data_IF_171066152021
#
_entry.id   IF_171066152021
#
_cell.length_a   1.000
_cell.length_b   1.000
_cell.length_c   1.000
_cell.angle_alpha   90.00
_cell.angle_beta   90.00
_cell.angle_gamma   90.00
#
_symmetry.space_group_name_H-M   'P 1'
#
loop_
_entity.id
_entity.type
_entity.pdbx_description
1 polymer ?
#
# COMPACT_ATOMS: atom_id res chain seq x y z
N UNK A 1 -23.03 16.70 10.93
CA UNK A 1 -22.10 15.52 11.27
C UNK A 1 -22.00 15.07 9.56
N UNK A 2 -20.25 15.37 9.05
CA UNK A 2 -19.78 15.69 7.96
C UNK A 2 -20.19 14.70 6.71
N UNK A 3 -20.50 13.52 7.56
CA UNK A 3 -20.85 11.76 6.85
C UNK A 3 -22.50 11.87 6.69
N UNK A 4 -22.83 12.73 6.98
CA UNK A 4 -24.66 12.51 6.36
C UNK A 4 -24.94 12.28 5.15
N UNK A 5 -24.05 12.46 4.34
CA UNK A 5 -24.13 12.98 2.29
C UNK A 5 -23.11 11.81 1.83
N UNK A 6 -22.63 10.52 2.99
CA UNK A 6 -22.34 9.14 2.74
C UNK A 6 -22.96 8.22 2.78
N UNK A 7 -22.54 7.18 1.82
CA UNK A 7 -23.41 5.76 1.80
C UNK A 7 -22.81 5.01 2.14
N UNK A 8 -22.55 4.84 3.69
CA UNK A 8 -21.55 3.97 4.38
C UNK A 8 -22.32 3.40 5.39
N UNK A 9 -21.81 1.75 5.95
CA UNK A 9 -22.32 1.20 6.71
C UNK A 9 -22.82 1.81 7.88
N UNK A 10 -23.85 1.09 8.51
CA UNK A 10 -24.35 1.98 9.96
C UNK A 10 -23.25 1.53 11.09
N UNK A 11 -22.51 0.74 11.12
CA UNK A 11 -21.41 0.68 12.08
C UNK A 11 -20.38 1.64 11.92
N UNK A 12 -20.12 1.83 10.99
CA UNK A 12 -19.03 2.95 9.89
C UNK A 12 -19.41 4.15 11.10
N UNK A 13 -21.44 4.69 10.73
CA UNK A 13 -21.67 6.06 10.63
C UNK A 13 -21.58 5.64 12.86
N UNK A 14 -21.72 4.93 13.16
CA UNK A 14 -21.86 4.54 14.59
C UNK A 14 -20.06 4.89 15.36
N UNK A 15 -19.16 4.10 14.47
CA UNK A 15 -17.94 4.43 14.64
C UNK A 15 -17.41 5.97 15.11
N UNK A 16 -17.81 6.88 13.61
CA UNK A 16 -17.56 8.20 13.76
C UNK A 16 -17.73 9.15 14.59
N UNK A 17 -19.77 8.61 14.80
CA UNK A 17 -20.50 9.87 15.47
C UNK A 17 -19.99 9.42 17.36
N UNK A 18 -19.43 8.53 17.81
CA UNK A 18 -18.72 8.03 18.91
C UNK A 18 -17.45 8.58 19.32
N UNK A 19 -16.54 8.19 18.39
CA UNK A 19 -15.43 8.55 18.28
C UNK A 19 -15.19 10.28 19.09
N UNK A 20 -14.42 10.18 19.70
CA UNK A 20 -14.01 11.67 20.55
C UNK A 20 -14.10 12.90 18.99
N UNK A 21 -13.15 12.74 18.47
CA UNK A 21 -12.85 13.88 17.68
C UNK A 21 -12.78 13.04 15.90
N UNK A 22 -13.05 13.58 14.81
CA UNK A 22 -13.06 12.87 13.84
C UNK A 22 -12.37 13.65 12.79
N UNK A 23 -10.85 13.87 12.14
CA UNK A 23 -10.40 14.49 10.87
C UNK A 23 -10.84 14.02 9.44
N UNK A 24 -11.34 14.44 8.84
CA UNK A 24 -11.57 13.87 7.28
C UNK A 24 -9.99 15.25 6.56
N UNK A 25 -9.75 14.03 6.17
CA UNK A 25 -8.14 14.51 5.54
C UNK A 25 -8.19 14.77 3.85
N UNK A 26 -7.82 16.18 3.50
CA UNK A 26 -8.67 16.37 2.09
C UNK A 26 -6.84 16.88 1.17
N UNK A 27 -5.98 16.50 1.85
CA UNK A 27 -4.59 17.29 1.00
C UNK A 27 -3.46 16.32 1.97
N UNK A 28 -2.35 16.59 0.80
CA UNK A 28 -0.92 16.03 1.55
C UNK A 28 -0.46 16.84 2.27
N UNK A 29 -0.69 18.27 2.41
CA UNK A 29 0.04 18.74 3.64
C UNK A 29 -0.63 19.23 4.98
N UNK A 30 -2.13 18.72 5.00
CA UNK A 30 -2.78 18.04 6.62
C UNK A 30 -2.40 16.72 7.28
N UNK A 31 -1.97 16.15 6.06
CA UNK A 31 -1.52 14.08 6.39
C UNK A 31 -0.36 14.12 6.72
N UNK A 32 0.97 14.82 6.08
CA UNK A 32 2.00 15.03 6.80
C UNK A 32 2.15 16.08 8.08
N UNK A 33 1.16 16.66 8.14
CA UNK A 33 1.06 17.64 9.40
C UNK A 33 0.41 16.58 11.02
N UNK A 34 -0.08 16.16 10.28
CA UNK A 34 -0.91 14.80 11.23
C UNK A 34 0.04 13.85 11.37
N UNK A 35 0.71 13.23 10.60
CA UNK A 35 1.99 12.45 10.56
C UNK A 35 2.62 12.93 11.90
N UNK A 36 2.61 14.18 12.29
CA UNK A 36 3.92 14.55 13.30
C UNK A 36 2.95 14.67 14.56
N UNK A 37 1.95 14.50 14.33
CA UNK A 37 1.04 15.31 15.43
C UNK A 37 0.75 17.21 15.68
N UNK A 38 1.87 17.44 14.89
CA UNK A 38 2.24 18.87 15.34
C UNK A 38 3.27 19.26 13.90
N UNK A 39 2.97 20.85 13.60
CA UNK A 39 3.59 21.25 12.54
C UNK A 39 5.34 21.38 12.86
N UNK A 40 5.48 22.08 14.34
CA UNK A 40 6.19 22.27 15.03
C UNK A 40 7.74 20.73 15.10
N UNK A 41 6.50 19.74 15.16
CA UNK A 41 7.57 18.16 15.91
C UNK A 41 8.54 17.84 14.33
N UNK A 42 10.10 17.57 15.04
CA UNK A 42 10.76 17.37 14.22
C UNK A 42 10.63 15.71 14.21
N UNK A 43 10.22 15.09 15.21
CA UNK A 43 9.95 13.82 15.67
C UNK A 43 9.03 13.27 16.41
N UNK A 44 8.26 12.34 16.06
CA UNK A 44 6.32 11.62 16.92
C UNK A 44 7.32 10.32 17.14
N UNK A 45 6.64 9.70 18.22
CA UNK A 45 6.16 8.61 18.24
C UNK A 45 5.29 7.85 18.16
N UNK A 46 4.57 7.14 17.32
CA UNK A 46 3.44 5.79 17.05
C UNK A 46 3.29 5.39 18.91
N UNK A 47 2.64 5.46 19.61
CA UNK A 47 2.23 4.38 20.62
C UNK A 47 0.56 4.18 21.09
N UNK A 48 1.01 2.92 21.34
CA UNK A 48 -0.67 2.57 21.85
C UNK A 48 -0.59 2.23 23.21
N UNK A 49 -1.80 2.74 24.27
CA UNK A 49 -1.88 2.06 25.55
C UNK A 49 -2.21 0.84 25.75
N UNK A 50 -1.52 -0.43 26.22
CA UNK A 50 -2.23 -1.79 26.26
C UNK A 50 -2.95 -2.07 27.30
N UNK A 51 -3.99 -3.07 27.65
CA UNK A 51 -4.82 -3.78 28.79
C UNK A 51 -4.28 -3.12 30.15
N UNK A 52 -2.87 -3.52 30.26
CA UNK A 52 -1.84 -3.32 31.35
C UNK A 52 -1.35 -2.03 31.72
N UNK A 53 -1.96 -0.65 30.96
CA UNK A 53 -1.63 0.35 30.90
C UNK A 53 0.02 0.78 30.68
N UNK A 54 0.16 0.00 30.16
CA UNK A 54 1.49 0.16 29.56
C UNK A 54 1.90 0.67 28.36
N UNK A 55 2.95 1.67 27.63
CA UNK A 55 2.17 2.31 26.45
C UNK A 55 3.12 1.35 25.57
N UNK A 56 2.80 0.81 24.25
CA UNK A 56 3.92 -0.04 23.18
C UNK A 56 3.99 1.02 21.75
N UNK A 57 5.30 1.58 22.15
CA UNK A 57 5.91 2.18 21.28
C UNK A 57 5.79 1.14 19.22
N UNK A 58 5.06 1.66 18.67
CA UNK A 58 4.91 0.69 17.22
C UNK A 58 6.40 1.19 15.95
N UNK A 59 6.17 2.89 16.00
CA UNK A 59 7.28 3.53 15.02
C UNK A 59 7.70 4.70 15.52
N UNK A 60 8.66 5.26 15.24
CA UNK A 60 8.95 6.51 15.16
C UNK A 60 9.04 7.10 13.85
N UNK A 61 7.85 8.31 13.87
CA UNK A 61 8.77 9.17 12.75
C UNK A 61 9.27 10.52 12.85
N UNK A 62 10.11 11.00 11.73
CA UNK A 62 11.46 11.70 11.67
C UNK A 62 10.94 12.31 10.59
N UNK A 63 11.05 14.18 10.41
CA UNK A 63 10.74 14.82 9.72
C UNK A 63 12.27 15.17 9.08
N UNK A 64 12.38 14.72 7.61
CA UNK A 64 13.67 15.05 7.17
C UNK A 64 13.10 15.97 5.94
N UNK A 65 14.37 16.41 4.93
CA UNK A 65 14.64 17.52 4.07
C UNK A 65 13.03 17.57 3.06
N UNK A 66 12.76 16.40 2.70
CA UNK A 66 12.17 16.49 1.19
C UNK A 66 10.91 15.05 1.52
N UNK A 67 10.99 14.37 2.92
CA UNK A 67 10.01 13.31 3.56
C UNK A 67 9.72 13.09 5.01
N UNK A 68 9.25 11.90 4.83
CA UNK A 68 8.98 11.16 6.70
C UNK A 68 9.78 9.86 6.17
N UNK A 69 11.04 10.02 7.15
CA UNK A 69 11.47 8.93 7.84
C UNK A 69 10.98 7.98 8.92
N UNK A 70 10.10 6.72 8.53
CA UNK A 70 9.55 5.88 9.47
C UNK A 70 10.32 4.68 10.15
N UNK A 71 10.78 4.53 11.41
CA UNK A 71 11.37 3.93 12.09
C UNK A 71 10.79 2.91 12.67
N UNK A 72 10.50 1.86 12.54
CA UNK A 72 9.73 0.27 13.55
C UNK A 72 10.73 -0.03 14.22
N UNK A 73 10.30 -0.13 15.87
CA UNK A 73 11.45 -0.94 16.34
C UNK A 73 11.78 -2.01 16.22
N UNK A 74 10.67 -2.85 15.93
CA UNK A 74 10.88 -4.32 15.62
C UNK A 74 11.50 -4.13 14.08
N UNK A 75 12.69 -5.38 14.04
CA UNK A 75 12.81 -5.47 12.70
C UNK A 75 12.00 -6.91 11.90
N UNK A 76 11.14 -7.02 12.39
CA UNK A 76 10.10 -7.89 11.80
C UNK A 76 9.04 -7.52 11.01
N UNK A 77 9.08 -6.01 11.92
CA UNK A 77 8.08 -4.91 11.28
C UNK A 77 8.20 -4.31 9.94
N UNK A 78 9.51 -4.41 9.33
CA UNK A 78 10.15 -3.65 8.46
C UNK A 78 10.33 -4.94 6.93
N UNK A 79 9.90 -5.74 7.09
CA UNK A 79 9.36 -6.65 6.18
C UNK A 79 8.05 -7.36 6.01
N UNK A 80 7.04 -7.61 5.16
CA UNK A 80 5.86 -8.37 4.90
C UNK A 80 6.05 -9.85 5.24
N UNK A 81 5.44 -10.01 6.10
CA UNK A 81 5.15 -11.43 6.75
C UNK A 81 3.96 -12.18 5.53
N UNK A 82 4.66 -12.98 4.77
CA UNK A 82 4.00 -13.51 3.36
C UNK A 82 2.63 -14.30 4.12
N UNK A 83 2.42 -14.75 5.87
CA UNK A 83 1.53 -15.69 6.07
C UNK A 83 0.15 -14.75 7.21
N UNK A 84 0.57 -13.23 6.48
CA UNK A 84 -0.39 -12.04 7.59
C UNK A 84 -1.78 -11.71 6.94
N UNK A 85 -2.04 -12.21 5.82
CA UNK A 85 -3.33 -12.08 5.12
C UNK A 85 -4.77 -13.13 5.57
N UNK A 86 -5.22 -13.14 6.52
CA UNK A 86 -6.62 -14.50 5.87
C UNK A 86 -7.40 -13.50 6.15
N UNK A 87 -8.52 -14.23 5.70
CA UNK A 87 -10.31 -14.03 5.43
C UNK A 87 -10.87 -14.39 6.81
N UNK A 88 -11.92 -13.48 7.23
CA UNK A 88 -12.37 -13.40 7.93
C UNK A 88 -13.99 -13.85 7.93
N UNK A 89 -13.96 -14.08 6.27
CA UNK A 89 -15.56 -14.41 5.81
C UNK A 89 -15.63 -15.90 5.69
N UNK A 90 -16.41 -16.66 5.34
CA UNK A 90 -16.73 -17.95 4.93
C UNK A 90 -17.26 -18.12 3.01
N UNK A 91 -16.83 -17.00 2.33
CA UNK A 91 -16.74 -17.45 0.97
C UNK A 91 -15.76 -18.49 0.80
N UNK A 92 -15.54 -18.57 -0.95
CA UNK A 92 -14.58 -19.33 -1.43
C UNK A 92 -13.37 -18.80 -1.36
N UNK A 93 -12.22 -19.52 -0.93
CA UNK A 93 -11.24 -18.95 -1.22
C UNK A 93 -10.02 -19.84 -1.36
N UNK A 94 -8.62 -19.79 -1.58
CA UNK A 94 -7.72 -20.65 -1.40
C UNK A 94 -6.60 -19.91 -0.02
N UNK A 95 -6.87 -19.00 0.63
CA UNK A 95 -6.32 -18.38 1.47
C UNK A 95 -6.42 -19.07 2.94
N UNK A 96 -5.77 -19.34 3.57
CA UNK A 96 -6.06 -19.51 5.00
C UNK A 96 -7.14 -18.11 5.91
N UNK A 97 -8.19 -19.13 6.52
CA UNK A 97 -9.26 -18.69 6.94
C UNK A 97 -9.05 -18.04 8.47
N UNK A 98 -9.53 -17.44 9.10
CA UNK A 98 -9.39 -16.63 10.37
C UNK A 98 -9.60 -18.28 11.66
N UNK A 99 -10.69 -18.35 10.84
CA UNK A 99 -10.96 -19.78 11.83
C UNK A 99 -10.63 -20.83 12.07
N UNK A 100 -9.63 -21.23 10.65
CA UNK A 100 -8.73 -22.17 10.78
C UNK A 100 -7.23 -21.73 11.39
N UNK A 101 -7.21 -20.59 11.39
CA UNK A 101 -5.75 -20.29 12.25
C UNK A 101 -5.90 -19.73 13.95
N UNK A 102 -7.17 -19.29 13.97
CA UNK A 102 -7.21 -18.95 15.96
C UNK A 102 -8.77 -19.84 16.39
N UNK A 103 -8.98 -20.83 15.62
CA UNK A 103 -10.13 -21.61 15.94
C UNK A 103 -11.36 -20.92 16.59
N UNK A 104 -11.81 -19.69 15.90
CA UNK A 104 -12.66 -18.96 16.51
C UNK A 104 -13.39 -18.07 15.33
N UNK A 105 -14.61 -17.78 15.48
CA UNK A 105 -14.95 -16.76 14.32
C UNK A 105 -14.80 -15.14 14.37
N UNK A 106 -14.30 -14.45 13.23
CA UNK A 106 -13.95 -13.79 13.48
C UNK A 106 -14.58 -12.15 13.69
N UNK A 107 -16.29 -12.50 13.78
CA UNK A 107 -17.06 -11.66 14.01
C UNK A 107 -16.69 -10.45 15.28
N UNK A 108 -16.33 -11.45 16.29
CA UNK A 108 -16.08 -11.11 17.65
C UNK A 108 -15.21 -9.97 17.42
N UNK A 109 -14.06 -10.52 16.94
CA UNK A 109 -12.47 -9.65 16.90
C UNK A 109 -13.14 -8.36 16.28
N UNK A 110 -14.05 -8.38 14.89
CA UNK A 110 -15.00 -7.49 14.71
C UNK A 110 -15.52 -6.36 15.55
N UNK A 111 -15.81 -6.85 16.25
CA UNK A 111 -17.00 -6.15 17.17
C UNK A 111 -16.16 -5.38 18.08
N UNK A 112 -14.99 -6.16 18.55
CA UNK A 112 -13.88 -5.31 19.14
C UNK A 112 -13.01 -4.29 18.74
N UNK A 113 -13.09 -4.12 17.61
CA UNK A 113 -11.88 -3.66 16.97
C UNK A 113 -12.88 -2.34 16.82
N UNK A 114 -14.40 -2.27 16.15
CA UNK A 114 -15.01 -1.18 16.36
C UNK A 114 -16.05 -0.29 17.44
N UNK A 115 -15.64 -1.27 19.08
CA UNK A 115 -15.67 -0.65 20.28
C UNK A 115 -14.51 -0.07 20.74
N UNK A 116 -13.15 0.06 20.08
CA UNK A 116 -12.31 0.27 20.40
C UNK A 116 -11.50 1.60 19.22
N UNK A 117 -12.08 1.26 18.25
CA UNK A 117 -12.20 2.90 17.14
C UNK A 117 -12.98 3.75 17.79
N UNK A 118 -14.06 3.56 18.40
CA UNK A 118 -15.17 4.27 19.02
C UNK A 118 -14.84 5.09 19.65
N UNK A 119 -13.38 4.91 21.04
CA UNK A 119 -12.75 5.53 21.51
C UNK A 119 -11.75 6.43 21.06
N UNK A 120 -10.91 6.33 20.11
CA UNK A 120 -9.98 6.67 19.35
C UNK A 120 -9.80 8.12 19.03
N UNK A 121 -9.11 9.02 19.31
CA UNK A 121 -9.23 10.29 17.77
C UNK A 121 -9.09 9.70 16.55
N UNK A 122 -9.98 10.10 15.42
CA UNK A 122 -9.82 9.49 14.47
C UNK A 122 -9.39 10.15 12.91
N UNK A 123 -8.80 9.86 12.20
CA UNK A 123 -8.45 10.11 10.87
C UNK A 123 -9.06 9.16 9.49
N UNK A 124 -9.90 10.32 9.17
CA UNK A 124 -10.49 9.36 7.73
C UNK A 124 -10.32 10.08 6.57
N UNK A 125 -9.37 9.31 5.96
CA UNK A 125 -9.26 9.46 4.33
C UNK A 125 -10.37 8.62 3.36
N UNK A 126 -10.47 9.25 2.33
CA UNK A 126 -11.47 9.14 1.33
C UNK A 126 -10.31 8.52 0.28
N UNK A 127 -10.00 7.26 -0.51
CA UNK A 127 -8.92 6.96 -1.35
C UNK A 127 -9.68 6.62 -2.86
N UNK A 128 -9.03 6.66 -3.59
CA UNK A 128 -9.31 6.30 -5.19
C UNK A 128 -8.66 5.07 -5.26
N UNK A 129 -9.24 3.74 -5.72
CA UNK A 129 -9.39 2.41 -5.43
C UNK A 129 -9.17 1.84 -7.27
N UNK A 130 -7.75 1.53 -7.45
CA UNK A 130 -7.39 1.22 -8.51
C UNK A 130 -7.17 2.08 -9.54
N UNK A 131 -6.65 3.51 -8.98
CA UNK A 131 -6.37 4.91 -9.60
C UNK A 131 -7.90 5.75 -10.37
N UNK A 132 -8.13 6.54 -10.74
CA UNK A 132 -9.01 7.21 -11.71
C UNK A 132 -9.94 6.47 -12.53
N UNK A 133 -9.11 5.52 -13.09
CA UNK A 133 -10.16 5.08 -14.03
C UNK A 133 -11.14 3.39 -14.20
N UNK A 134 -10.67 3.46 -12.64
CA UNK A 134 -11.60 2.44 -12.04
C UNK A 134 -13.03 3.01 -11.73
N UNK A 135 -13.06 4.25 -11.13
CA UNK A 135 -14.44 4.88 -10.75
C UNK A 135 -14.62 4.41 -9.46
N UNK A 136 -13.78 3.35 -8.69
CA UNK A 136 -13.59 2.84 -7.59
C UNK A 136 -13.42 3.78 -6.04
N UNK A 137 -13.89 4.24 -5.25
CA UNK A 137 -13.41 4.81 -3.85
C UNK A 137 -13.39 3.64 -2.81
N UNK A 138 -12.51 3.86 -1.79
CA UNK A 138 -12.24 3.19 -0.64
C UNK A 138 -12.35 4.11 0.22
N UNK A 139 -12.55 3.55 1.80
CA UNK A 139 -12.21 4.71 2.80
C UNK A 139 -11.46 3.92 4.05
N UNK A 140 -10.43 4.81 4.47
CA UNK A 140 -9.49 4.45 5.60
C UNK A 140 -9.91 5.13 6.21
N UNK A 141 -10.02 4.19 8.07
CA UNK A 141 -10.09 4.75 9.30
C UNK A 141 -9.20 4.54 10.16
N UNK A 142 -8.62 5.09 10.78
CA UNK A 142 -7.21 5.14 11.47
C UNK A 142 -7.08 6.10 12.73
N UNK A 143 -6.90 5.65 13.61
CA UNK A 143 -6.42 5.99 14.42
C UNK A 143 -5.15 7.75 14.03
N UNK A 144 -5.41 8.99 14.52
CA UNK A 144 -5.42 10.44 14.03
C UNK A 144 -3.60 10.28 14.48
N UNK A 145 -3.16 9.43 15.33
CA UNK A 145 -1.64 9.63 15.78
C UNK A 145 -0.74 8.13 14.67
N UNK A 146 -1.09 7.59 13.64
CA UNK A 146 -0.92 6.61 12.75
C UNK A 146 -1.01 7.69 11.36
N UNK A 147 -1.18 9.25 11.30
CA UNK A 147 -0.68 9.76 10.08
C UNK A 147 0.15 9.58 9.12
N UNK A 148 1.19 8.73 9.26
CA UNK A 148 2.18 8.45 8.48
C UNK A 148 1.92 7.08 8.05
N UNK A 149 0.86 6.01 7.89
CA UNK A 149 0.22 5.64 7.74
C UNK A 149 -0.88 5.76 6.52
N UNK A 150 -1.65 7.21 7.28
CA UNK A 150 -2.38 7.71 6.21
C UNK A 150 -1.90 8.08 5.61
N UNK A 151 -0.87 9.23 5.32
CA UNK A 151 0.03 9.67 3.98
C UNK A 151 0.21 8.31 3.12
N UNK A 152 0.84 7.10 3.51
CA UNK A 152 1.51 5.99 3.14
C UNK A 152 0.24 5.62 2.26
N UNK A 153 -0.86 5.20 2.31
CA UNK A 153 -1.52 5.16 2.18
C UNK A 153 -2.03 5.56 0.60
N UNK A 154 -2.87 7.11 1.07
CA UNK A 154 -2.72 8.61 0.09
C UNK A 154 -1.76 8.33 -0.85
N UNK A 155 -0.87 8.39 -0.65
CA UNK A 155 0.69 8.12 -1.87
C UNK A 155 0.29 7.15 -2.51
N UNK A 156 0.34 5.79 -2.25
CA UNK A 156 0.00 4.59 -3.17
C UNK A 156 -1.44 4.97 -3.75
N UNK A 157 -2.69 5.22 -3.03
CA UNK A 157 -3.74 5.21 -3.74
C UNK A 157 -4.29 6.46 -3.77
N UNK A 158 -3.94 7.22 -4.03
CA UNK A 158 -4.27 8.69 -4.17
C UNK A 158 -5.85 8.98 -3.58
N UNK A 159 -5.71 10.54 -2.82
CA UNK A 159 -6.80 10.97 -1.93
C UNK A 159 -7.97 11.17 -3.16
N UNK A 160 -9.14 10.48 -2.82
CA UNK A 160 -10.95 11.11 -3.30
C UNK A 160 -10.72 12.62 -2.86
N UNK A 161 -11.00 13.51 -4.16
CA UNK A 161 -12.11 14.74 -3.46
C UNK A 161 -13.14 14.41 -4.01
N UNK A 162 -14.04 14.19 -2.44
CA UNK A 162 -15.40 14.20 -2.05
C UNK A 162 -16.10 15.40 -3.05
N UNK A 163 -15.54 15.79 -3.07
CA UNK A 163 -15.76 17.72 -3.35
C UNK A 163 -16.14 18.01 -4.66
N UNK A 164 -15.49 17.17 -5.43
CA UNK A 164 -15.48 17.16 -6.84
C UNK A 164 -17.21 15.75 -7.30
N UNK A 165 -17.03 15.02 -6.15
CA UNK A 165 -17.97 13.78 -6.67
C UNK A 165 -19.52 14.40 -7.00
N UNK A 166 -19.66 14.05 -8.44
CA UNK A 166 -21.39 13.64 -8.95
C UNK A 166 -22.32 13.39 -8.16
N UNK A 167 -21.51 12.58 -7.13
CA UNK A 167 -22.67 11.77 -6.82
C UNK A 167 -22.16 11.33 -5.77
N UNK A 168 -23.16 10.32 -4.50
CA UNK A 168 -22.92 10.28 -3.61
C UNK A 168 -21.93 9.46 -3.18
N UNK A 169 -21.06 9.74 -2.35
CA UNK A 169 -20.12 8.87 -1.50
C UNK A 169 -20.41 7.63 -1.40
N UNK A 170 -20.00 6.46 -2.31
CA UNK A 170 -20.36 4.74 -2.00
C UNK A 170 -18.79 4.37 -1.73
N UNK A 171 -18.28 3.65 -0.47
CA UNK A 171 -16.97 3.46 -1.06
C UNK A 171 -17.04 1.82 -0.63
N UNK A 172 -16.39 1.21 -1.92
CA UNK A 172 -16.50 -0.47 -2.16
C UNK A 172 -15.77 -0.88 -1.03
N UNK A 173 -14.57 -0.66 -0.55
CA UNK A 173 -13.64 -1.03 0.60
C UNK A 173 -13.57 -0.10 1.92
N UNK A 174 -13.77 -0.83 2.71
CA UNK A 174 -13.16 0.10 3.79
C UNK A 174 -12.09 -0.81 5.11
N UNK A 175 -10.67 0.17 5.03
CA UNK A 175 -9.78 -0.16 5.76
C UNK A 175 -9.94 0.88 7.43
N UNK A 176 -9.90 -0.59 7.99
CA UNK A 176 -9.72 -0.44 9.75
C UNK A 176 -8.25 -0.47 10.04
N UNK A 177 -7.76 0.32 10.74
CA UNK A 177 -6.71 0.06 11.33
C UNK A 177 -6.39 0.66 13.11
N UNK A 178 -6.05 -1.07 13.11
CA UNK A 178 -6.24 -0.80 14.89
C UNK A 178 -5.07 -1.81 15.40
N UNK A 179 -3.81 -1.03 15.40
CA UNK A 179 -2.53 -1.25 15.57
C UNK A 179 -2.53 -2.64 17.34
N UNK A 180 -2.90 -1.86 17.96
CA UNK A 180 -2.61 -2.52 19.30
C UNK A 180 -3.25 -4.21 19.52
N UNK A 181 -4.71 -4.51 18.47
CA UNK A 181 -4.66 -5.82 18.55
C UNK A 181 -3.46 -6.94 18.05
N UNK A 182 -2.58 -6.49 17.53
CA UNK A 182 -1.47 -7.05 16.98
C UNK A 182 -0.71 -7.53 17.93
N UNK A 183 -0.69 -6.60 19.42
CA UNK A 183 -0.42 -7.20 20.96
C UNK A 183 -0.98 -8.06 21.53
N UNK A 184 -2.43 -7.53 21.55
CA UNK A 184 -3.10 -8.39 22.71
C UNK A 184 -4.01 -9.42 21.75
N UNK A 185 -3.95 -9.88 20.95
CA UNK A 185 -4.85 -10.98 19.84
C UNK A 185 -3.92 -11.99 19.36
N UNK A 186 -2.53 -10.99 18.78
CA UNK A 186 -1.81 -12.10 17.59
C UNK A 186 -0.66 -11.92 18.34
N UNK A 187 -0.64 -11.87 19.59
CA UNK A 187 0.68 -12.85 19.76
C UNK A 187 2.13 -11.84 19.30
N UNK A 188 1.90 -10.28 18.63
CA UNK A 188 3.06 -9.50 18.49
C UNK A 188 3.09 -9.46 16.71
N UNK A 189 2.08 -10.77 16.46
CA UNK A 189 2.64 -10.51 14.68
C UNK A 189 1.93 -9.17 13.88
N UNK A 190 2.32 -9.57 12.52
CA UNK A 190 1.30 -8.72 11.51
C UNK A 190 0.13 -9.59 11.45
N UNK A 191 -1.55 -8.98 11.17
CA UNK A 191 -2.03 -9.64 10.71
C UNK A 191 -3.29 -8.55 10.07
N UNK A 192 -3.55 -8.89 8.70
CA UNK A 192 -4.46 -8.39 7.72
C UNK A 192 -6.09 -9.22 7.86
N UNK A 193 -7.03 -8.96 7.97
CA UNK A 193 -8.21 -9.69 7.87
C UNK A 193 -8.56 -9.30 6.93
N UNK A 194 -9.16 -9.98 5.50
CA UNK A 194 -10.12 -9.86 4.53
C UNK A 194 -11.74 -10.00 5.20
N UNK A 195 -12.38 -9.37 5.03
CA UNK A 195 -13.90 -9.73 5.57
C UNK A 195 -14.73 -9.27 4.28
N UNK A 196 -15.16 -10.12 3.40
CA UNK A 196 -15.86 -9.77 1.92
C UNK A 196 -17.15 -9.64 2.60
N UNK A 197 -17.70 -9.38 2.97
CA UNK A 197 -19.14 -8.37 3.08
C UNK A 197 -19.85 -8.07 1.89
N UNK A 198 -20.97 -8.69 1.71
CA UNK A 198 -21.71 -8.52 -0.19
C UNK A 198 -22.02 -6.67 -0.58
N UNK A 199 -22.06 -5.90 0.49
CA UNK A 199 -21.73 -4.50 -0.42
C UNK A 199 -20.78 -3.54 -0.35
N UNK A 200 -19.72 -4.29 0.99
CA UNK A 200 -17.98 -3.76 1.53
C UNK A 200 -16.93 -4.89 1.51
N UNK A 201 -15.98 -4.60 0.66
CA UNK A 201 -14.65 -5.05 1.21
C UNK A 201 -14.01 -4.73 2.43
N UNK A 202 -13.98 -5.26 3.67
CA UNK A 202 -13.53 -4.64 4.77
C UNK A 202 -12.21 -5.55 4.87
N UNK A 203 -11.28 -4.50 5.57
CA UNK A 203 -10.11 -4.96 5.51
C UNK A 203 -9.22 -3.99 6.63
N UNK A 204 -9.30 -5.24 7.95
CA UNK A 204 -8.65 -5.15 9.14
C UNK A 204 -7.40 -4.67 9.30
N UNK A 205 -6.70 -3.94 9.21
CA UNK A 205 -5.36 -3.70 9.56
C UNK A 205 -4.71 -3.79 11.30
N UNK A 206 -4.11 -4.57 11.89
CA UNK A 206 -3.97 -5.31 12.22
C UNK A 206 -2.37 -4.91 12.87
N UNK A 207 -1.45 -4.24 11.92
CA UNK A 207 0.02 -3.69 12.29
C UNK A 207 0.14 -2.68 11.20
N UNK A 208 1.11 -1.78 11.87
CA UNK A 208 1.19 -0.20 10.98
C UNK A 208 2.00 -0.54 9.50
N UNK A 209 2.80 -1.42 9.11
CA UNK A 209 3.43 -1.92 7.90
C UNK A 209 2.57 -1.68 6.85
N UNK A 210 3.07 -0.76 5.86
CA UNK A 210 1.90 -0.51 4.89
C UNK A 210 1.45 -1.63 3.50
N UNK A 211 2.54 -2.58 3.49
CA UNK A 211 2.81 -3.68 2.76
C UNK A 211 1.99 -4.04 2.61
N UNK A 212 1.63 -5.56 3.59
CA UNK A 212 0.52 -6.46 3.45
C UNK A 212 -1.00 -5.50 3.51
N UNK A 213 -0.68 -4.14 4.61
CA UNK A 213 -1.55 -3.82 4.85
C UNK A 213 -2.76 -2.94 3.84
N UNK A 214 -2.04 -2.11 3.17
CA UNK A 214 -2.35 -1.12 2.61
C UNK A 214 -2.32 -1.15 1.03
N UNK A 215 -1.08 -1.35 0.53
CA UNK A 215 -0.88 -2.18 -0.71
C UNK A 215 -1.13 -2.82 -1.27
N UNK A 216 -1.45 -4.23 -0.57
CA UNK A 216 -1.71 -5.17 -0.67
C UNK A 216 -3.16 -5.84 -0.65
N UNK A 217 -3.22 -5.37 0.43
CA UNK A 217 -4.83 -4.94 0.61
C UNK A 217 -5.85 -4.29 -0.19
N UNK A 218 -5.22 -3.25 -0.70
CA UNK A 218 -6.38 -2.89 -1.77
C UNK A 218 -6.14 -3.68 -3.07
N UNK A 219 -4.96 -4.69 -3.50
CA UNK A 219 -4.79 -5.59 -4.72
C UNK A 219 -5.62 -6.41 -4.29
N UNK A 220 -6.17 -7.32 -3.23
CA UNK A 220 -6.95 -7.93 -2.93
C UNK A 220 -8.25 -7.98 -3.01
N UNK A 221 -8.82 -6.27 -2.95
CA UNK A 221 -10.01 -5.48 -3.55
C UNK A 221 -10.34 -5.71 -4.69
N UNK A 222 -9.44 -5.36 -5.66
CA UNK A 222 -9.36 -5.27 -6.96
C UNK A 222 -9.38 -6.67 -7.91
N UNK A 223 -8.60 -7.65 -6.90
CA UNK A 223 -8.84 -9.40 -7.65
C UNK A 223 -10.55 -9.07 -7.34
N UNK A 224 -10.79 -9.20 -6.35
CA UNK A 224 -12.08 -9.42 -5.91
C UNK A 224 -13.51 -8.89 -7.17
N UNK A 225 -13.61 -7.41 -7.46
CA UNK A 225 -13.88 -6.71 -8.01
C UNK A 225 -13.87 -7.30 -9.49
N UNK A 226 -13.26 -7.06 -9.91
CA UNK A 226 -12.13 -7.92 -11.23
C UNK A 226 -13.15 -8.94 -11.39
N UNK A 227 -13.00 -10.01 -10.63
CA UNK A 227 -13.30 -11.36 -10.31
C UNK A 227 -14.96 -11.21 -10.85
N UNK A 228 -15.44 -10.47 -10.23
CA UNK A 228 -16.98 -10.48 -10.09
C UNK A 228 -17.63 -9.21 -11.63
N UNK A 229 -16.65 -8.54 -12.32
CA UNK A 229 -16.88 -7.95 -13.32
C UNK A 229 -16.26 -8.14 -14.47
N UNK A 230 -15.42 -9.45 -14.69
CA UNK A 230 -14.77 -9.91 -15.98
C UNK A 230 -13.73 -9.26 -16.09
N UNK A 231 -12.77 -8.23 -15.09
CA UNK A 231 -11.28 -7.86 -15.33
C UNK A 231 -10.38 -8.26 -14.96
N UNK A 232 -8.82 -7.79 -15.03
CA UNK A 232 -7.71 -8.42 -14.57
C UNK A 232 -6.72 -7.35 -13.88
N UNK A 233 -6.24 -7.46 -12.65
CA UNK A 233 -5.28 -6.96 -12.23
C UNK A 233 -4.47 -7.83 -11.92
N UNK A 234 -2.99 -7.48 -12.80
CA UNK A 234 -1.73 -8.14 -12.61
C UNK A 234 -0.61 -7.88 -11.71
N UNK A 235 -0.02 -8.82 -11.03
CA UNK A 235 0.83 -8.48 -10.65
C UNK A 235 2.62 -8.77 -10.76
N UNK A 236 2.41 -7.86 -11.76
CA UNK A 236 3.62 -7.50 -12.95
C UNK A 236 3.91 -5.79 -12.89
N UNK A 237 5.16 -5.34 -13.39
CA UNK A 237 5.78 -4.88 -13.62
C UNK A 237 5.25 -4.49 -14.98
N UNK A 238 5.73 -3.23 -15.75
CA UNK A 238 5.35 -2.60 -17.11
C UNK A 238 6.16 -1.87 -17.88
N UNK A 239 7.21 -1.74 -18.64
CA UNK A 239 7.88 -0.85 -19.49
C UNK A 239 7.91 -0.97 -20.37
N UNK A 240 7.51 0.39 -21.42
CA UNK A 240 8.03 0.82 -22.54
C UNK A 240 9.17 1.17 -22.82
N UNK A 241 9.81 0.03 -23.84
CA UNK A 241 11.32 0.27 -24.09
C UNK A 241 11.38 0.94 -25.56
N UNK A 242 12.47 2.26 -25.35
CA UNK A 242 12.65 2.43 -26.90
C UNK A 242 13.90 2.50 -27.39
N UNK A 243 14.28 1.42 -27.84
CA UNK A 243 15.55 0.87 -28.33
C UNK A 243 16.50 2.36 -29.57
N UNK A 244 18.20 2.57 -28.92
CA UNK A 244 18.69 3.40 -29.64
C UNK A 244 18.60 3.61 -31.10
N UNK A 245 17.57 2.77 -31.69
CA UNK A 245 17.63 2.07 -33.57
C UNK A 245 15.40 2.68 -33.73
N UNK A 246 15.15 3.62 -32.49
CA UNK A 246 13.90 3.52 -32.62
C UNK A 246 12.73 2.54 -32.25
N UNK A 247 13.28 1.09 -32.49
CA UNK A 247 12.44 0.18 -32.47
C UNK A 247 11.54 0.39 -31.09
N UNK A 248 10.68 0.12 -30.89
CA UNK A 248 9.40 0.74 -29.52
C UNK A 248 9.08 -0.57 -29.29
N UNK A 249 8.80 -1.41 -28.02
CA UNK A 249 8.56 -2.52 -27.35
C UNK A 249 8.23 -2.54 -26.17
N UNK A 250 6.66 -3.25 -25.46
CA UNK A 250 6.63 -3.09 -24.09
C UNK A 250 6.61 -3.84 -23.70
N UNK A 251 7.79 -3.91 -22.52
CA UNK A 251 7.39 -5.72 -22.15
C UNK A 251 6.64 -5.30 -20.45
N UNK A 252 6.24 -7.13 -20.75
CA UNK A 252 5.35 -7.17 -19.01
C UNK A 252 6.40 -8.07 -18.39
N UNK A 253 6.76 -7.59 -17.12
CA UNK A 253 7.23 -8.95 -16.14
C UNK A 253 6.34 -9.22 -15.07
N UNK A 254 5.57 -10.53 -14.84
CA UNK A 254 5.33 -10.74 -13.60
C UNK A 254 6.41 -11.51 -12.79
N UNK A 255 6.64 -11.11 -11.26
CA UNK A 255 7.19 -11.80 -10.59
C UNK A 255 7.38 -11.51 -9.17
N UNK A 256 7.23 -12.58 -8.58
CA UNK A 256 7.23 -12.53 -6.88
C UNK A 256 7.88 -11.43 -6.31
N UNK A 257 7.53 -11.24 -5.06
CA UNK A 257 8.35 -9.77 -4.35
C UNK A 257 9.50 -10.15 -4.16
N UNK A 258 10.50 -9.13 -4.40
CA UNK A 258 11.95 -9.44 -4.48
C UNK A 258 12.63 -9.56 -5.74
N UNK A 259 11.74 -10.19 -6.76
CA UNK A 259 11.86 -10.86 -8.24
C UNK A 259 12.97 -9.99 -9.28
N UNK A 260 12.91 -8.67 -9.09
CA UNK A 260 13.30 -7.80 -10.18
C UNK A 260 12.33 -6.88 -10.58
N UNK A 261 11.49 -6.89 -9.88
CA UNK A 261 9.81 -6.14 -11.24
C UNK A 261 10.39 -4.63 -10.80
N UNK A 262 10.82 -3.84 -9.94
CA UNK A 262 11.07 -2.59 -9.51
C UNK A 262 12.32 -2.32 -10.60
N UNK A 263 13.27 -3.51 -10.46
CA UNK A 263 14.43 -3.00 -11.02
C UNK A 263 14.51 -3.03 -12.66
N UNK A 264 13.75 -3.64 -13.11
CA UNK A 264 13.35 -3.45 -14.77
C UNK A 264 12.70 -1.89 -15.00
N UNK A 265 12.25 -1.09 -14.85
CA UNK A 265 12.06 -0.04 -14.64
C UNK A 265 13.21 1.34 -14.63
N UNK A 266 14.12 0.28 -13.95
CA UNK A 266 15.64 1.19 -13.83
C UNK A 266 16.50 1.09 -15.45
N UNK A 267 17.03 2.01 -14.68
CA UNK A 267 18.74 1.99 -15.42
C UNK A 267 19.72 0.68 -15.51
N UNK A 268 20.10 0.04 -15.95
CA UNK A 268 21.40 -0.86 -15.61
C UNK A 268 22.12 -0.35 -14.94
N UNK A 269 22.92 -0.54 -13.89
CA UNK A 269 23.86 0.10 -12.73
C UNK A 269 25.40 -0.28 -13.97
N UNK A 270 26.14 0.84 -13.81
CA UNK A 270 27.68 0.83 -14.28
C UNK A 270 28.43 1.07 -13.37
N UNK A 271 30.04 0.37 -13.39
CA UNK A 271 31.41 0.64 -13.43
C UNK A 271 31.27 1.82 -13.40
N UNK A 272 32.36 2.60 -12.60
CA UNK A 272 32.90 3.88 -13.01
C UNK A 272 34.09 4.06 -13.99
N UNK A 273 33.94 3.01 -14.94
CA UNK A 273 34.56 3.32 -16.11
C UNK A 273 33.62 3.02 -17.13
N UNK A 274 32.40 3.08 -16.92
CA UNK A 274 30.65 2.86 -17.57
C UNK A 274 30.82 1.34 -18.02
N UNK A 275 31.19 0.75 -18.07
CA UNK A 275 30.88 -0.65 -18.15
C UNK A 275 29.49 -1.71 -17.32
N UNK A 276 29.06 -2.57 -17.76
CA UNK A 276 28.02 -3.10 -17.20
C UNK A 276 28.93 -4.26 -16.49
N UNK A 277 28.43 -4.59 -15.23
CA UNK A 277 29.18 -5.85 -14.38
C UNK A 277 27.71 -7.27 -14.51
N UNK A 278 28.25 -8.27 -15.81
CA UNK A 278 27.49 -8.83 -16.32
C UNK A 278 26.94 -10.11 -15.18
N UNK A 279 28.18 -9.97 -14.52
CA UNK A 279 28.81 -11.24 -13.61
C UNK A 279 30.00 -11.77 -13.21
N UNK A 280 30.32 -12.11 -12.17
CA UNK A 280 31.44 -12.80 -11.56
C UNK A 280 31.90 -14.58 -11.45
N UNK A 281 32.91 -14.95 -12.33
CA UNK A 281 33.15 -16.27 -11.94
C UNK A 281 33.00 -16.96 -10.42
N UNK A 282 32.36 -17.39 -10.02
CA UNK A 282 32.81 -17.78 -8.55
C UNK A 282 33.44 -19.11 -7.95
N UNK A 283 34.36 -19.33 -8.73
CA UNK A 283 35.54 -19.91 -9.16
C UNK A 283 36.89 -19.34 -9.25
N UNK A 284 37.08 -18.01 -10.06
CA UNK A 284 37.94 -17.55 -10.32
C UNK A 284 38.22 -15.89 -9.95
N UNK A 285 36.57 -15.73 -9.54
CA UNK A 285 36.72 -14.07 -9.21
C UNK A 285 36.37 -12.85 -10.92
N UNK A 286 36.51 -14.06 -11.74
CA UNK A 286 36.91 -13.18 -12.69
C UNK A 286 35.95 -12.30 -13.42
N UNK A 287 35.95 -10.96 -13.45
CA UNK A 287 34.18 -10.08 -13.80
C UNK A 287 33.87 -10.16 -15.47
N UNK A 288 32.81 -10.61 -15.53
CA UNK A 288 32.43 -10.17 -17.43
C UNK A 288 31.84 -8.94 -17.29
N UNK A 289 32.24 -8.37 -17.68
CA UNK A 289 32.37 -6.80 -18.11
C UNK A 289 31.25 -6.30 -19.61
N UNK A 290 30.63 -5.86 -19.61
CA UNK A 290 29.95 -5.07 -21.03
C UNK A 290 29.86 -3.74 -21.40
N UNK A 291 30.59 -4.08 -22.39
CA UNK A 291 30.47 -2.39 -22.48
C UNK A 291 29.10 -2.29 -23.57
N UNK A 292 28.01 -1.32 -23.24
CA UNK A 292 27.31 -0.73 -23.67
C UNK A 292 26.88 0.78 -23.97
N UNK A 293 27.40 1.61 -24.99
CA UNK A 293 27.93 2.44 -25.30
C UNK A 293 26.33 3.46 -25.19
N UNK A 294 24.98 2.76 -25.42
CA UNK A 294 23.66 3.92 -25.35
C UNK A 294 22.91 2.40 -25.00
N UNK A 295 21.98 3.17 -23.53
CA UNK A 295 21.10 2.27 -23.02
C UNK A 295 20.07 2.45 -23.98
N UNK A 296 18.49 1.40 -23.82
CA UNK A 296 17.27 2.06 -24.25
C UNK A 296 16.86 3.14 -22.97
N UNK A 297 15.88 3.81 -23.84
CA UNK A 297 15.15 5.03 -23.31
C UNK A 297 14.17 4.18 -22.65
N UNK A 298 13.97 4.31 -21.15
CA UNK A 298 12.74 3.93 -20.49
C UNK A 298 11.60 4.47 -20.22
N UNK A 299 10.55 4.11 -20.23
CA UNK A 299 9.01 4.68 -20.41
C UNK A 299 8.49 3.59 -19.05
N UNK A 300 8.58 3.51 -17.63
CA UNK A 300 7.90 2.43 -16.67
C UNK A 300 6.64 3.44 -16.99
N UNK A 301 5.90 2.37 -16.58
CA UNK A 301 4.05 2.58 -16.23
C UNK A 301 3.82 2.33 -15.44
N UNK A 302 4.23 0.43 -15.27
CA UNK A 302 3.62 0.29 -13.63
C UNK A 302 4.69 -0.74 -13.23
N UNK A 303 4.54 -0.88 -11.54
CA UNK A 303 6.04 -1.95 -11.08
C UNK A 303 4.96 -2.81 -10.48
N UNK A 304 3.84 -2.85 -9.52
CA UNK A 304 3.38 -3.91 -9.04
C UNK A 304 2.29 -3.91 -9.27
N UNK A 305 0.95 -2.78 -9.87
CA UNK A 305 -0.23 -3.98 -9.78
C UNK A 305 -0.81 -3.08 -11.30
N UNK A 306 -0.83 -3.70 -12.07
CA UNK A 306 -0.78 -4.02 -13.84
C UNK A 306 -2.71 -4.10 -13.79
N UNK A 307 -3.22 -2.90 -14.38
CA UNK A 307 -4.76 -2.98 -14.17
C UNK A 307 -5.20 -3.43 -15.92
N UNK A 308 -6.15 -4.44 -16.12
CA UNK A 308 -6.50 -4.33 -17.28
C UNK A 308 -7.81 -4.52 -17.24
N UNK A 309 -8.40 -3.04 -17.58
CA UNK A 309 -9.73 -2.67 -17.59
C UNK A 309 -10.45 -3.63 -19.02
N UNK A 310 -11.58 -3.37 -19.22
CA UNK A 310 -12.50 -4.09 -20.65
C UNK A 310 -12.24 -2.61 -21.17
N UNK A 311 -12.49 -1.71 -21.27
CA UNK A 311 -12.46 -0.11 -21.89
C UNK A 311 -10.92 -0.26 -22.65
N UNK A 312 -10.17 -0.81 -21.95
CA UNK A 312 -8.64 -0.65 -22.62
C UNK A 312 -8.89 -1.54 -23.67
N UNK A 313 -9.24 -2.75 -23.89
CA UNK A 313 -9.53 -3.50 -24.73
C UNK A 313 -9.70 -2.72 -26.45
N UNK A 314 -9.10 -2.98 -27.09
CA UNK A 314 -9.07 -1.85 -28.45
C UNK A 314 -9.19 -3.47 -29.84
N UNK A 315 -9.78 -3.09 -30.42
CA UNK A 315 -9.94 -4.00 -31.89
C UNK A 315 -8.91 -4.99 -32.13
N UNK A 316 -7.46 -4.71 -30.98
CA UNK A 316 -6.37 -5.10 -31.28
C UNK A 316 -6.18 -6.29 -30.50
N UNK A 317 -5.80 -7.86 -30.16
CA UNK A 317 -5.77 -8.77 -29.10
C UNK A 317 -4.89 -8.64 -28.54
N UNK A 318 -4.24 -7.46 -28.50
CA UNK A 318 -3.43 -6.73 -27.33
C UNK A 318 -3.58 -6.22 -25.86
N UNK A 319 -2.83 -7.18 -24.80
CA UNK A 319 -3.39 -6.96 -23.56
C UNK A 319 -2.59 -5.24 -23.19
N UNK A 320 -3.46 -4.36 -22.87
CA UNK A 320 -3.21 -3.42 -22.55
C UNK A 320 -3.51 -2.89 -20.76
N UNK A 321 -2.76 -2.63 -20.29
CA UNK A 321 -2.36 -2.09 -19.18
C UNK A 321 -2.51 -1.09 -18.70
N UNK A 322 -2.49 -0.02 -17.56
CA UNK A 322 -2.55 1.08 -16.56
C UNK A 322 -1.92 0.54 -15.28
N UNK A 323 -1.27 1.69 -14.77
CA UNK A 323 -0.86 1.92 -13.43
C UNK A 323 -2.45 1.71 -12.14
N UNK A 324 -2.07 0.46 -11.22
CA UNK A 324 -3.67 0.77 -10.28
C UNK A 324 -2.98 1.74 -8.89
N UNK A 325 -1.88 2.36 -9.03
CA UNK A 325 -0.83 3.16 -7.83
C UNK A 325 -1.21 4.45 -8.56
N UNK A 326 -1.14 5.00 -7.22
CA UNK A 326 -0.57 6.25 -8.02
C UNK A 326 0.95 7.07 -7.53
N UNK A 327 1.47 6.31 -6.52
CA UNK A 327 2.97 5.53 -5.91
C UNK A 327 3.69 4.63 -5.94
N UNK A 328 4.88 4.14 -6.38
CA UNK A 328 5.48 3.13 -5.89
C UNK A 328 5.84 2.88 -4.49
N UNK A 329 5.93 1.93 -4.24
CA UNK A 329 6.59 1.11 -2.54
C UNK A 329 7.78 0.35 -3.34
N UNK A 330 9.18 0.81 -3.78
CA UNK A 330 10.31 0.35 -3.79
C UNK A 330 11.15 0.47 -2.65
N UNK A 331 12.12 -0.70 -2.69
CA UNK A 331 13.09 -1.27 -2.43
C UNK A 331 14.44 -0.85 -2.29
N UNK A 332 14.73 0.03 -1.53
CA UNK A 332 16.55 0.70 -1.91
C UNK A 332 17.37 0.08 -1.11
N UNK A 333 17.27 -0.95 -0.67
CA UNK A 333 18.54 -1.76 0.15
C UNK A 333 19.91 -2.12 -0.55
N UNK A 334 19.59 -1.60 -1.69
CA UNK A 334 21.14 -1.82 -2.69
C UNK A 334 21.73 -0.09 -2.32
N UNK A 335 20.49 0.56 -2.35
CA UNK A 335 21.26 2.34 -1.92
C UNK A 335 21.67 2.10 -0.56
N UNK A 336 23.16 1.86 -1.11
CA UNK A 336 24.34 2.03 0.80
C UNK A 336 25.42 2.97 1.16
N UNK A 337 25.14 4.16 -0.49
CA UNK A 337 26.12 5.39 0.20
C UNK A 337 25.27 6.68 -1.11
N UNK A 338 26.15 7.45 -0.87
CA UNK A 338 25.10 8.58 -2.32
C UNK A 338 25.85 8.58 -3.24
N UNK A 339 25.06 8.35 -4.51
CA UNK A 339 24.94 8.44 -5.90
C UNK A 339 25.14 6.61 -6.51
N UNK A 340 24.66 6.05 -5.43
CA UNK A 340 24.38 4.72 -6.08
C UNK A 340 23.48 4.20 -7.02
N UNK A 341 22.20 5.13 -6.56
CA UNK A 341 20.77 5.37 -7.75
C UNK A 341 20.73 6.74 -8.04
N UNK A 342 21.71 7.46 -9.03
CA UNK A 342 21.35 8.82 -8.65
C UNK A 342 19.29 9.33 -9.62
N UNK A 343 18.98 8.40 -9.67
CA UNK A 343 17.43 8.60 -10.77
C UNK A 343 16.83 8.54 -9.47
N UNK A 344 16.56 7.39 -8.47
CA UNK A 344 15.68 7.78 -7.75
C UNK A 344 16.43 8.26 -6.64
N UNK A 345 17.50 8.51 -6.14
CA UNK A 345 18.01 9.62 -5.06
C UNK A 345 17.56 10.80 -5.06
N UNK A 346 17.32 11.41 -6.55
CA UNK A 346 17.24 12.53 -6.96
C UNK A 346 15.53 12.83 -7.03
N UNK A 347 14.97 11.98 -6.77
CA UNK A 347 13.11 12.06 -6.43
C UNK A 347 12.88 12.15 -4.92
N UNK A 348 13.66 12.31 -3.85
CA UNK A 348 14.02 11.68 -2.70
C UNK A 348 14.09 12.83 -1.95
#
# INVERSE_FOLDING_TARGET
MEWTNWDIPAEVKEILNKSPNVSVLKDRKEIINLALKNKENKTFVVDYNTKDNSSVAEATVTKCKNGLVINYLEKYMRRRDPDCTVIGDNKDTDKVKFKELFSKDFDEVRVETFEWLKKQELAVLPIKVGGDLTGYYGLLIAPDNAGFFVGGLADLQGIANLEKLKTIFKPVTIIYLAPPFRHTHFGGKQLVVHNRRDDVHEIFSYNLYPGPSAKKGIFGVLLQIGENENWLTLHGSTVKVETPYENITTIFHEGASGGGKSEMLEYPHREHDGRLLIGTNEVTEQKILLRLTQGCFLRPVTDDMALSLPSFQKTNKKLVVSDAEQAWFIRLNHINKYGTDPNLESIC
#
